data_IF_961172664386
#
_entry.id   IF_961172664386
#
_cell.length_a   1.000
_cell.length_b   1.000
_cell.length_c   1.000
_cell.angle_alpha   90.00
_cell.angle_beta   90.00
_cell.angle_gamma   90.00
#
_symmetry.space_group_name_H-M   'P 1'
#
loop_
_entity.id
_entity.type
_entity.pdbx_description
1 polymer ?
#
# COMPACT_ATOMS: atom_id res chain seq x y z
N UNK A 1 1.47 -16.79 23.56
CA UNK A 1 0.19 -16.39 23.02
C UNK A 1 -0.34 -15.01 24.09
N UNK A 2 0.30 -14.34 23.00
CA UNK A 2 0.53 -12.65 23.48
C UNK A 2 -0.81 -11.99 22.26
N UNK A 3 -2.27 -12.01 22.40
CA UNK A 3 -3.32 -11.37 21.80
C UNK A 3 -2.83 -9.61 22.04
N UNK A 4 -2.64 -9.21 21.04
CA UNK A 4 -1.90 -7.58 20.96
C UNK A 4 -3.48 -7.21 20.62
N UNK A 5 -3.70 -6.62 21.82
CA UNK A 5 -5.43 -6.00 21.89
C UNK A 5 -5.16 -5.01 20.55
N UNK A 6 -6.21 -5.51 19.96
CA UNK A 6 -6.78 -4.23 18.47
C UNK A 6 -7.07 -2.73 18.99
N UNK A 7 -5.90 -2.08 18.39
CA UNK A 7 -6.42 -0.72 19.32
C UNK A 7 -7.85 0.00 18.26
N UNK A 8 -8.23 0.24 19.66
CA UNK A 8 -9.94 0.92 19.18
C UNK A 8 -9.28 2.10 17.70
N UNK A 9 -10.42 0.95 16.66
CA UNK A 9 -10.07 1.73 15.39
C UNK A 9 -11.06 3.18 15.06
N UNK A 10 -11.56 3.50 16.06
CA UNK A 10 -12.72 4.79 15.80
C UNK A 10 -11.97 5.93 16.53
N UNK A 11 -10.86 6.27 17.07
CA UNK A 11 -10.53 7.54 17.56
C UNK A 11 -9.11 8.32 17.11
N UNK A 12 -9.29 9.09 16.20
CA UNK A 12 -8.53 10.04 16.08
C UNK A 12 -7.99 10.78 16.91
N UNK A 13 -6.68 11.37 17.16
CA UNK A 13 -6.08 11.95 18.21
C UNK A 13 -5.80 13.44 16.93
N UNK A 14 -7.06 14.58 17.66
CA UNK A 14 -6.48 15.50 16.71
C UNK A 14 -5.98 16.49 17.66
N UNK A 15 -4.92 17.29 16.61
CA UNK A 15 -4.41 18.65 17.33
C UNK A 15 -4.48 19.86 16.32
N UNK A 16 -5.16 20.38 17.32
CA UNK A 16 -5.59 21.53 17.28
C UNK A 16 -4.26 22.68 17.49
N UNK A 17 -4.29 24.03 16.29
CA UNK A 17 -2.84 24.85 16.30
C UNK A 17 -3.94 26.41 15.87
N UNK A 18 -4.10 26.59 17.05
CA UNK A 18 -3.75 28.30 16.85
C UNK A 18 -3.54 29.17 16.02
N UNK A 19 -4.02 29.65 14.87
CA UNK A 19 -2.85 30.30 13.43
C UNK A 19 -3.11 31.71 14.12
N UNK A 20 -4.14 31.95 14.31
CA UNK A 20 -4.74 33.79 15.03
C UNK A 20 -5.52 33.44 15.88
N UNK A 21 -5.53 34.86 17.35
CA UNK A 21 -6.20 34.76 18.41
C UNK A 21 -6.19 36.19 18.51
N UNK A 22 -6.83 36.97 18.21
CA UNK A 22 -6.92 38.27 18.25
C UNK A 22 -7.84 38.85 18.33
N UNK A 23 -8.25 39.78 19.70
CA UNK A 23 -8.79 40.82 19.63
C UNK A 23 -8.46 41.82 19.61
N UNK A 24 -9.93 42.62 19.19
CA UNK A 24 -9.30 44.09 19.14
C UNK A 24 -10.34 45.35 20.10
N UNK A 25 -10.44 46.11 20.45
CA UNK A 25 -11.25 46.99 21.09
C UNK A 25 -11.07 48.60 20.61
N UNK A 26 -11.96 49.01 20.57
CA UNK A 26 -11.91 50.68 20.11
C UNK A 26 -12.88 51.31 20.78
N UNK A 27 -12.97 52.53 21.19
CA UNK A 27 -14.11 53.32 21.71
C UNK A 27 -15.30 53.45 20.48
N UNK A 28 -16.25 53.84 20.75
CA UNK A 28 -17.46 53.17 19.51
C UNK A 28 -18.00 54.96 19.97
N UNK A 29 -18.29 55.73 20.91
CA UNK A 29 -17.79 56.72 21.57
C UNK A 29 -17.59 56.96 23.23
N UNK A 30 -18.01 58.09 23.62
CA UNK A 30 -17.94 58.42 25.41
C UNK A 30 -17.90 57.58 26.09
N UNK A 31 -19.16 56.44 26.01
CA UNK A 31 -20.17 55.72 27.10
C UNK A 31 -20.08 54.56 26.32
N UNK A 32 -19.42 53.95 25.01
CA UNK A 32 -19.44 52.79 24.33
C UNK A 32 -18.17 52.46 24.16
N UNK A 33 -17.68 50.96 24.04
CA UNK A 33 -16.74 50.27 23.57
C UNK A 33 -17.18 49.35 22.30
N UNK A 34 -16.41 49.31 21.27
CA UNK A 34 -17.13 48.09 20.49
C UNK A 34 -15.30 47.04 19.95
N UNK A 35 -15.77 46.13 20.06
CA UNK A 35 -14.48 45.51 19.70
C UNK A 35 -15.16 43.91 19.18
N UNK A 36 -13.88 43.18 18.57
CA UNK A 36 -13.84 42.29 17.20
C UNK A 36 -12.94 40.88 17.75
N UNK A 37 -13.43 39.70 17.79
CA UNK A 37 -12.49 38.25 18.21
C UNK A 37 -12.25 37.42 16.69
N UNK A 38 -10.90 37.47 16.53
CA UNK A 38 -10.99 36.87 15.14
C UNK A 38 -9.92 35.48 16.05
N UNK A 39 -10.35 34.63 15.60
CA UNK A 39 -9.86 33.14 15.60
C UNK A 39 -9.45 32.11 14.18
N UNK A 40 -8.23 31.85 14.06
CA UNK A 40 -8.04 30.78 12.93
C UNK A 40 -7.19 29.69 13.59
N UNK A 41 -8.19 28.72 13.30
CA UNK A 41 -7.43 27.01 14.13
C UNK A 41 -7.19 26.43 12.90
N UNK A 42 -5.93 25.68 12.27
CA UNK A 42 -5.68 24.35 11.74
C UNK A 42 -5.92 22.90 12.99
N UNK A 43 -6.59 21.87 12.01
CA UNK A 43 -6.82 20.97 12.68
C UNK A 43 -5.87 20.07 11.47
N UNK A 44 -5.22 19.15 12.45
CA UNK A 44 -4.48 18.74 12.22
C UNK A 44 -4.50 16.77 12.92
N UNK A 45 -4.40 15.58 12.05
CA UNK A 45 -4.63 14.57 12.62
C UNK A 45 -3.51 13.65 13.04
N UNK A 46 -2.87 13.33 13.92
CA UNK A 46 -1.52 12.83 15.08
C UNK A 46 -1.87 11.23 14.98
N UNK A 47 -0.63 10.85 14.02
CA UNK A 47 -0.53 8.87 13.56
C UNK A 47 0.77 8.51 13.71
N UNK A 48 1.17 8.04 14.58
CA UNK A 48 2.58 7.00 14.99
C UNK A 48 3.92 8.41 14.43
N UNK A 49 3.20 9.72 15.10
CA UNK A 49 4.13 10.82 15.67
C UNK A 49 4.28 12.04 14.30
N UNK A 50 3.30 11.51 13.16
CA UNK A 50 3.33 12.08 12.16
C UNK A 50 1.95 13.41 11.84
N UNK A 51 2.09 14.54 11.89
CA UNK A 51 0.96 15.17 11.79
C UNK A 51 0.65 15.58 10.51
N UNK A 52 -0.55 15.18 10.09
CA UNK A 52 -1.25 15.55 8.79
C UNK A 52 -2.58 16.62 8.76
N UNK A 53 -2.60 17.37 7.82
CA UNK A 53 -3.70 18.28 7.80
C UNK A 53 -4.87 18.02 7.79
N UNK A 54 -5.80 18.14 8.69
CA UNK A 54 -7.48 18.00 8.11
C UNK A 54 -7.74 19.20 7.57
N UNK A 55 -7.81 20.00 8.07
CA UNK A 55 -8.98 21.33 7.81
C UNK A 55 -8.42 22.52 8.54
N UNK A 56 -9.11 24.04 7.64
CA UNK A 56 -8.66 24.80 8.57
C UNK A 56 -10.43 25.89 9.28
N UNK A 57 -10.31 26.35 10.26
CA UNK A 57 -11.46 27.32 10.69
C UNK A 57 -10.80 28.62 10.98
N UNK A 58 -11.99 29.86 10.55
CA UNK A 58 -11.84 31.02 10.62
C UNK A 58 -13.40 31.29 11.02
N UNK A 59 -13.58 32.05 12.19
CA UNK A 59 -14.39 32.55 12.87
C UNK A 59 -14.14 33.54 13.80
N UNK A 60 -14.88 33.98 14.74
CA UNK A 60 -14.96 35.17 15.52
C UNK A 60 -16.04 35.85 15.62
N UNK A 61 -16.03 36.90 16.75
CA UNK A 61 -17.12 37.50 16.87
C UNK A 61 -16.96 39.14 16.74
N UNK A 62 -18.44 40.21 17.73
CA UNK A 62 -18.45 41.19 17.59
C UNK A 62 -19.07 41.77 18.74
N UNK A 63 -18.58 42.51 19.74
CA UNK A 63 -19.10 42.77 20.73
C UNK A 63 -18.96 44.45 21.21
N UNK A 64 -20.36 44.65 21.73
CA UNK A 64 -20.52 45.90 22.19
C UNK A 64 -20.53 46.00 23.62
N UNK A 65 -20.15 47.01 24.26
CA UNK A 65 -20.08 46.97 26.14
C UNK A 65 -19.87 48.04 26.70
N UNK A 66 -20.98 48.57 27.49
CA UNK A 66 -21.00 50.36 28.30
C UNK A 66 -19.39 50.06 28.79
N UNK A 67 -19.10 51.49 29.48
CA UNK A 67 -17.65 51.67 29.90
C UNK A 67 -17.97 51.93 31.23
N UNK A 68 -19.17 52.16 31.71
CA UNK A 68 -19.75 52.30 33.47
C UNK A 68 -19.05 50.88 33.77
N UNK A 69 -18.95 50.96 35.60
CA UNK A 69 -18.52 50.38 36.48
C UNK A 69 -19.62 49.30 36.54
N UNK A 70 -20.76 49.49 36.24
CA UNK A 70 -21.59 48.66 36.17
C UNK A 70 -21.48 47.31 34.99
N UNK A 71 -20.83 47.40 34.16
CA UNK A 71 -20.99 46.68 33.01
C UNK A 71 -20.40 45.55 32.99
N UNK A 72 -20.64 44.75 32.45
CA UNK A 72 -19.73 43.48 32.21
C UNK A 72 -17.78 43.70 32.22
N UNK A 73 -17.06 42.98 32.32
CA UNK A 73 -15.82 43.46 32.78
C UNK A 73 -15.08 42.95 31.46
N UNK A 74 -14.33 43.51 30.36
CA UNK A 74 -14.23 43.21 29.11
C UNK A 74 -13.29 41.42 29.07
N UNK A 75 -12.85 41.39 30.30
CA UNK A 75 -12.13 39.58 30.22
C UNK A 75 -13.74 38.51 29.99
N UNK A 76 -14.98 38.77 30.67
CA UNK A 76 -15.92 38.22 31.00
C UNK A 76 -16.44 38.16 29.25
N UNK A 77 -16.87 39.23 28.67
CA UNK A 77 -17.08 39.13 26.81
C UNK A 77 -16.13 38.83 26.37
N UNK A 78 -14.91 38.96 26.36
CA UNK A 78 -13.56 37.88 25.65
C UNK A 78 -14.11 36.49 26.14
N UNK A 79 -13.91 36.05 27.06
CA UNK A 79 -14.15 34.66 27.16
C UNK A 79 -15.18 34.23 27.08
N UNK A 80 -16.26 34.74 26.99
CA UNK A 80 -17.98 34.23 26.28
C UNK A 80 -18.01 34.08 24.50
N UNK A 81 -17.07 35.30 24.11
CA UNK A 81 -17.09 34.94 22.55
C UNK A 81 -16.15 33.84 21.97
N UNK A 82 -14.86 33.73 22.62
CA UNK A 82 -14.01 32.47 22.87
C UNK A 82 -14.58 31.62 23.10
N UNK A 83 -15.83 31.38 24.05
CA UNK A 83 -16.03 29.82 24.33
C UNK A 83 -16.76 29.41 23.30
N UNK A 84 -17.84 30.80 22.90
CA UNK A 84 -18.66 30.58 21.11
C UNK A 84 -18.09 29.96 20.11
N UNK A 85 -16.88 30.89 20.14
CA UNK A 85 -16.00 30.55 18.93
C UNK A 85 -15.47 29.11 18.49
N UNK A 86 -14.86 28.65 20.43
CA UNK A 86 -14.22 27.08 20.15
C UNK A 86 -15.35 26.29 20.02
N UNK A 87 -16.38 26.25 20.53
CA UNK A 87 -17.50 25.35 20.01
C UNK A 87 -18.10 25.42 18.78
N UNK A 88 -18.05 26.31 17.92
CA UNK A 88 -18.48 26.62 16.90
C UNK A 88 -17.17 26.12 16.27
N UNK A 89 -15.90 26.08 16.39
CA UNK A 89 -15.03 25.46 15.38
C UNK A 89 -15.09 24.23 16.05
N UNK A 90 -15.15 23.44 17.00
CA UNK A 90 -15.35 22.00 17.21
C UNK A 90 -16.89 20.91 16.38
N UNK A 91 -17.85 21.96 16.04
CA UNK A 91 -19.20 21.67 15.58
C UNK A 91 -19.01 21.54 14.01
N UNK A 92 -18.16 22.50 13.56
CA UNK A 92 -17.24 22.04 12.46
C UNK A 92 -16.36 21.34 12.06
N UNK A 93 -15.89 21.16 12.61
CA UNK A 93 -14.80 19.82 12.43
C UNK A 93 -15.44 18.65 12.51
N UNK A 94 -17.00 18.56 13.77
CA UNK A 94 -16.99 17.35 13.28
C UNK A 94 -18.07 17.12 12.10
N UNK A 95 -18.49 17.96 11.72
CA UNK A 95 -19.64 17.88 10.62
C UNK A 95 -18.52 17.63 8.92
N UNK A 96 -16.96 18.22 8.97
CA UNK A 96 -16.24 18.38 8.39
C UNK A 96 -15.61 16.27 8.31
N UNK A 97 -15.68 16.16 9.62
CA UNK A 97 -14.99 14.80 9.66
C UNK A 97 -16.11 13.32 9.41
N UNK A 98 -17.25 13.72 9.33
CA UNK A 98 -18.49 13.68 9.15
C UNK A 98 -18.78 13.70 7.35
N UNK A 99 -18.15 14.48 6.82
CA UNK A 99 -18.41 14.42 5.58
C UNK A 99 -16.80 13.65 4.49
N UNK A 100 -15.92 14.21 5.22
CA UNK A 100 -14.79 13.79 4.64
C UNK A 100 -13.94 12.42 4.99
N UNK A 101 -14.64 11.81 6.18
CA UNK A 101 -13.70 10.87 6.94
C UNK A 101 -14.09 10.05 6.17
N UNK A 102 -15.50 9.22 5.43
CA UNK A 102 -15.26 8.30 4.58
C UNK A 102 -14.48 7.75 3.28
N UNK A 103 -13.78 9.16 2.66
CA UNK A 103 -13.04 9.11 1.69
C UNK A 103 -11.24 9.52 1.52
N UNK A 104 -11.29 10.26 2.75
CA UNK A 104 -9.95 10.52 3.14
C UNK A 104 -9.11 9.84 3.95
N UNK A 105 -8.35 9.24 2.93
CA UNK A 105 -7.05 8.11 3.40
C UNK A 105 -6.03 8.47 4.91
N UNK A 106 -5.93 9.68 4.98
CA UNK A 106 -5.43 10.20 6.65
C UNK A 106 -6.26 9.52 7.83
N UNK A 107 -7.86 9.15 7.20
CA UNK A 107 -8.69 8.80 8.46
C UNK A 107 -9.18 7.58 8.25
N UNK A 108 -8.83 7.21 7.02
CA UNK A 108 -9.32 5.43 6.99
C UNK A 108 -8.38 4.65 8.74
N UNK A 109 -9.34 3.85 8.71
CA UNK A 109 -9.45 2.67 9.89
C UNK A 109 -8.71 1.26 9.25
N UNK A 110 -8.75 0.94 8.70
CA UNK A 110 -8.07 -0.40 8.37
C UNK A 110 -7.65 -0.73 6.56
N UNK A 111 -7.18 -1.33 6.38
CA UNK A 111 -6.84 -1.57 5.42
C UNK A 111 -7.15 -3.07 4.69
N UNK A 112 -7.74 -2.98 3.17
CA UNK A 112 -8.60 -4.35 2.56
C UNK A 112 -7.73 -3.95 1.09
N UNK A 113 -7.17 -5.88 1.18
CA UNK A 113 -6.21 -6.02 -0.21
C UNK A 113 -7.43 -6.94 -0.69
N UNK A 114 -7.50 -6.40 -2.05
CA UNK A 114 -8.36 -7.37 -2.97
C UNK A 114 -7.76 -8.09 -4.17
N UNK A 115 -6.66 -8.82 -4.22
CA UNK A 115 -5.90 -9.47 -6.22
C UNK A 115 -7.29 -9.43 -6.45
N UNK A 116 -7.01 -8.81 -7.70
CA UNK A 116 -7.65 -9.03 -9.14
C UNK A 116 -6.59 -9.91 -9.57
N UNK A 117 -8.04 -11.37 -9.68
CA UNK A 117 -7.70 -12.36 -10.92
C UNK A 117 -6.71 -11.33 -12.47
N UNK A 118 -5.88 -12.43 -12.21
CA UNK A 118 -4.56 -11.61 -13.31
C UNK A 118 -5.71 -11.29 -14.24
N UNK A 119 -4.68 -9.74 -14.62
CA UNK A 119 -5.32 -9.19 -16.35
C UNK A 119 -5.26 -10.28 -17.58
N UNK A 120 -6.32 -10.68 -18.30
CA UNK A 120 -7.31 -11.82 -18.98
C UNK A 120 -7.06 -10.65 -20.07
N UNK A 121 -5.19 -10.82 -20.30
CA UNK A 121 -5.00 -10.09 -21.81
C UNK A 121 -3.59 -10.46 -22.24
N UNK A 122 -4.15 -11.98 -23.06
CA UNK A 122 -3.03 -12.68 -23.79
C UNK A 122 -1.82 -13.07 -23.10
N UNK A 123 -1.88 -14.52 -23.10
CA UNK A 123 -0.41 -14.73 -22.10
C UNK A 123 0.98 -14.37 -22.95
N UNK A 124 0.73 -13.77 -24.16
CA UNK A 124 1.95 -13.50 -24.72
C UNK A 124 1.29 -11.81 -25.12
N UNK A 125 2.46 -11.12 -24.64
CA UNK A 125 2.65 -9.51 -25.52
C UNK A 125 3.78 -9.00 -25.97
N UNK A 126 4.20 -8.99 -27.35
CA UNK A 126 5.90 -8.58 -27.36
C UNK A 126 6.91 -9.78 -26.69
N UNK A 127 7.61 -8.98 -25.71
CA UNK A 127 8.63 -9.45 -25.79
C UNK A 127 8.50 -10.76 -24.64
N UNK A 128 6.70 -10.68 -23.79
CA UNK A 128 6.97 -11.06 -22.46
C UNK A 128 5.71 -12.47 -22.71
N UNK A 129 6.16 -13.29 -21.90
CA UNK A 129 5.38 -14.65 -21.43
C UNK A 129 4.66 -14.41 -20.15
N UNK A 130 3.35 -14.06 -20.12
CA UNK A 130 2.70 -14.63 -18.61
C UNK A 130 2.85 -16.19 -18.57
N UNK A 131 2.67 -16.16 -16.97
CA UNK A 131 2.65 -17.84 -16.70
C UNK A 131 0.88 -17.58 -16.75
N UNK A 132 0.67 -19.29 -17.26
CA UNK A 132 -0.10 -19.62 -17.52
C UNK A 132 -0.06 -21.37 -17.80
N UNK A 133 -0.61 -22.09 -16.99
CA UNK A 133 -0.67 -23.76 -17.15
C UNK A 133 -1.14 -23.89 -18.38
N UNK A 134 -1.50 -23.53 -19.45
CA UNK A 134 -2.40 -23.99 -20.58
C UNK A 134 -1.36 -23.31 -21.63
N UNK A 135 -0.24 -22.61 -21.35
CA UNK A 135 0.50 -22.09 -22.40
C UNK A 135 2.20 -22.00 -21.39
N UNK A 136 2.37 -23.42 -21.51
CA UNK A 136 4.01 -23.73 -21.06
C UNK A 136 4.97 -22.87 -21.47
N UNK A 137 6.19 -22.95 -21.20
CA UNK A 137 6.94 -22.27 -21.94
C UNK A 137 7.26 -23.10 -23.40
N UNK A 138 7.98 -22.62 -24.37
CA UNK A 138 8.32 -23.32 -25.79
C UNK A 138 9.74 -22.90 -26.19
N UNK A 139 10.86 -23.30 -26.83
CA UNK A 139 12.12 -22.58 -27.21
C UNK A 139 11.69 -21.43 -28.23
N UNK A 140 10.83 -21.36 -28.75
CA UNK A 140 10.70 -20.23 -29.26
C UNK A 140 10.32 -18.94 -28.54
N UNK A 141 10.53 -18.82 -27.19
CA UNK A 141 10.35 -18.15 -26.13
C UNK A 141 12.13 -17.48 -25.52
N UNK A 142 12.65 -18.66 -26.21
CA UNK A 142 14.47 -18.21 -25.68
C UNK A 142 14.89 -17.57 -26.65
N UNK A 143 14.52 -15.97 -27.18
CA UNK A 143 15.41 -15.23 -28.30
C UNK A 143 16.44 -14.68 -27.85
N UNK A 144 17.27 -14.23 -26.78
CA UNK A 144 18.78 -14.13 -26.89
C UNK A 144 19.37 -14.64 -27.32
N UNK A 145 20.77 -13.84 -27.39
CA UNK A 145 21.81 -15.02 -27.81
C UNK A 145 22.60 -15.46 -26.83
N UNK A 146 22.77 -16.69 -26.78
CA UNK A 146 23.83 -17.43 -25.78
C UNK A 146 24.83 -16.59 -25.23
N UNK A 147 25.30 -16.57 -23.84
CA UNK A 147 26.32 -16.15 -23.56
C UNK A 147 27.21 -16.75 -23.50
N UNK A 148 28.48 -16.23 -24.10
CA UNK A 148 30.09 -17.15 -23.55
C UNK A 148 30.40 -17.15 -22.47
N UNK A 149 31.05 -18.08 -22.07
CA UNK A 149 31.45 -18.33 -20.56
C UNK A 149 30.79 -18.94 -19.49
N UNK A 150 29.43 -18.92 -19.70
CA UNK A 150 28.55 -19.95 -18.76
C UNK A 150 29.33 -21.53 -19.28
N UNK A 151 29.09 -22.32 -18.11
CA UNK A 151 29.36 -23.65 -18.12
C UNK A 151 27.44 -24.75 -17.99
N UNK A 152 26.99 -23.84 -18.76
CA UNK A 152 25.32 -24.20 -18.59
C UNK A 152 24.31 -24.19 -20.41
N UNK A 153 23.85 -24.78 -20.41
CA UNK A 153 22.70 -24.99 -21.94
C UNK A 153 22.07 -23.97 -22.35
N UNK A 154 21.07 -23.64 -21.20
CA UNK A 154 20.29 -22.08 -21.60
C UNK A 154 20.00 -21.64 -20.23
N UNK A 155 19.10 -20.70 -20.44
CA UNK A 155 19.03 -20.00 -19.36
C UNK A 155 17.24 -19.03 -19.45
N UNK A 156 16.25 -19.37 -18.84
CA UNK A 156 15.28 -18.17 -18.62
C UNK A 156 15.45 -17.11 -17.48
N UNK A 157 14.63 -16.11 -18.23
CA UNK A 157 14.71 -14.90 -17.28
C UNK A 157 13.11 -15.44 -17.23
N UNK A 158 12.91 -15.51 -15.46
CA UNK A 158 11.59 -15.44 -15.03
C UNK A 158 11.70 -14.46 -13.85
N UNK A 159 10.53 -13.46 -13.94
CA UNK A 159 9.89 -12.92 -12.37
C UNK A 159 9.07 -13.07 -12.26
N UNK A 160 8.54 -11.96 -10.92
CA UNK A 160 7.37 -11.53 -10.80
C UNK A 160 7.48 -10.08 -10.65
N UNK A 161 5.99 -9.34 -10.96
CA UNK A 161 5.62 -7.99 -10.38
C UNK A 161 4.21 -7.92 -9.86
N UNK A 162 4.00 -6.82 -9.41
CA UNK A 162 2.61 -6.35 -8.93
C UNK A 162 2.44 -4.71 -9.75
N UNK A 163 0.84 -4.54 -10.05
CA UNK A 163 0.38 -3.09 -9.84
C UNK A 163 -0.49 -3.13 -8.56
N UNK A 164 -0.59 -2.24 -8.23
CA UNK A 164 -1.38 -2.05 -7.22
C UNK A 164 -2.71 -0.32 -6.94
N UNK A 165 -3.63 -0.33 -6.55
CA UNK A 165 -4.08 0.85 -7.23
C UNK A 165 -5.21 0.62 -5.64
N UNK A 166 -5.04 2.12 -4.72
CA UNK A 166 -5.80 2.15 -3.92
C UNK A 166 -6.34 3.83 -3.46
N UNK A 167 -7.68 3.51 -3.23
CA UNK A 167 -8.98 4.22 -3.09
C UNK A 167 -9.39 4.10 -1.64
N UNK A 168 -9.59 5.11 -1.07
CA UNK A 168 -10.31 4.98 0.77
C UNK A 168 -11.71 4.96 0.29
N UNK A 169 -12.55 4.22 0.68
CA UNK A 169 -13.99 4.42 0.85
C UNK A 169 -14.73 3.74 2.14
N UNK A 170 -15.85 4.16 2.64
CA UNK A 170 -16.10 4.21 4.16
C UNK A 170 -15.35 4.10 4.94
N UNK A 171 -13.80 5.15 4.77
CA UNK A 171 -12.99 4.89 5.90
C UNK A 171 -12.05 3.46 5.71
N UNK A 172 -11.81 2.79 4.79
CA UNK A 172 -11.12 1.74 4.22
C UNK A 172 -10.62 2.23 3.26
N UNK A 173 -9.10 1.64 3.56
CA UNK A 173 -7.74 1.84 2.41
C UNK A 173 -8.57 0.25 1.05
N UNK A 174 -8.99 0.46 0.13
CA UNK A 174 -9.10 -0.51 -0.73
C UNK A 174 -8.29 -0.73 -1.91
N UNK A 175 -7.54 -1.37 -1.65
CA UNK A 175 -5.96 -1.43 -2.54
C UNK A 175 -6.16 -2.59 -3.86
N UNK A 176 -6.56 -2.31 -4.73
CA UNK A 176 -6.29 -3.43 -5.85
C UNK A 176 -5.77 -3.52 -6.31
N UNK A 177 -5.32 -5.15 -5.79
CA UNK A 177 -3.68 -5.24 -6.39
C UNK A 177 -3.61 -6.29 -8.00
N UNK A 178 -2.72 -6.54 -8.39
CA UNK A 178 -2.80 -7.23 -9.71
C UNK A 178 -0.82 -8.14 -9.82
N UNK A 179 -1.45 -8.97 -9.35
CA UNK A 179 0.67 -9.87 -9.24
C UNK A 179 0.34 -10.70 -10.78
N UNK A 180 1.46 -10.37 -11.40
CA UNK A 180 2.32 -10.57 -12.63
C UNK A 180 3.17 -11.52 -12.61
N UNK A 181 3.20 -13.22 -13.20
CA UNK A 181 4.55 -14.08 -13.41
C UNK A 181 4.54 -13.56 -14.66
N UNK A 182 6.25 -13.76 -15.11
CA UNK A 182 6.17 -13.27 -16.45
C UNK A 182 7.65 -14.11 -16.97
N UNK A 183 8.15 -14.48 -18.12
CA UNK A 183 9.34 -14.17 -18.74
C UNK A 183 9.53 -13.63 -20.03
N UNK A 184 11.02 -12.69 -19.87
CA UNK A 184 11.19 -12.23 -20.90
C UNK A 184 11.54 -12.88 -22.14
N UNK A 185 11.13 -12.82 -23.69
CA UNK A 185 11.88 -13.60 -24.51
C UNK A 185 13.38 -13.45 -24.56
N UNK A 186 13.96 -11.45 -24.75
CA UNK A 186 14.58 -11.70 -25.27
C UNK A 186 16.04 -11.08 -24.00
N UNK A 187 15.62 -11.85 -23.05
CA UNK A 187 16.51 -12.11 -22.11
C UNK A 187 16.81 -13.80 -21.37
N UNK A 188 16.07 -14.56 -22.44
CA UNK A 188 16.18 -16.01 -22.30
C UNK A 188 16.96 -16.32 -23.27
N UNK A 189 17.99 -17.04 -23.65
CA UNK A 189 18.58 -17.97 -24.15
C UNK A 189 19.15 -19.20 -24.28
N UNK A 190 18.96 -19.84 -25.25
CA UNK A 190 19.67 -21.41 -25.56
C UNK A 190 20.52 -21.74 -26.60
N UNK A 191 21.49 -22.38 -26.12
CA UNK A 191 22.17 -23.33 -27.13
C UNK A 191 21.53 -23.85 -28.29
N UNK A 192 21.74 -24.14 -29.24
CA UNK A 192 20.98 -24.81 -30.78
C UNK A 192 21.34 -26.21 -29.98
N UNK A 193 21.98 -26.77 -29.44
CA UNK A 193 22.80 -28.22 -28.73
C UNK A 193 22.10 -28.98 -27.81
N UNK A 194 21.77 -27.39 -26.50
CA UNK A 194 21.02 -27.84 -25.59
C UNK A 194 19.67 -28.17 -25.96
N UNK A 195 19.21 -27.88 -26.98
CA UNK A 195 17.50 -27.74 -27.08
C UNK A 195 17.03 -29.39 -27.07
N UNK A 196 16.44 -29.65 -25.71
CA UNK A 196 15.84 -30.79 -25.57
C UNK A 196 14.76 -31.03 -24.68
N UNK A 197 13.78 -31.48 -24.82
CA UNK A 197 12.64 -31.60 -23.78
C UNK A 197 12.75 -31.53 -22.06
N UNK A 198 13.79 -32.19 -22.01
CA UNK A 198 14.44 -32.41 -20.92
C UNK A 198 14.68 -30.91 -20.18
N UNK A 199 15.39 -30.21 -21.19
CA UNK A 199 16.37 -28.91 -20.63
C UNK A 199 15.48 -27.99 -20.65
N UNK A 200 14.10 -28.15 -21.57
CA UNK A 200 12.97 -27.15 -21.59
C UNK A 200 11.86 -27.53 -20.60
N UNK A 201 11.93 -28.64 -19.33
CA UNK A 201 11.58 -29.06 -18.56
C UNK A 201 12.09 -28.57 -17.54
N UNK A 202 13.62 -28.09 -17.08
CA UNK A 202 14.02 -27.31 -16.22
C UNK A 202 14.03 -25.85 -16.22
N UNK A 203 13.64 -25.16 -17.53
CA UNK A 203 13.68 -23.90 -17.09
C UNK A 203 12.37 -23.50 -16.95
N UNK A 204 11.16 -24.54 -17.62
CA UNK A 204 9.66 -24.41 -17.01
C UNK A 204 10.12 -24.68 -15.18
N UNK A 205 10.32 -25.19 -15.12
CA UNK A 205 10.72 -25.07 -13.56
C UNK A 205 11.21 -23.76 -12.93
N UNK A 206 11.97 -23.49 -13.43
CA UNK A 206 12.25 -21.98 -12.84
C UNK A 206 11.36 -21.36 -12.96
N UNK A 207 10.05 -20.98 -14.24
CA UNK A 207 8.96 -20.19 -14.34
C UNK A 207 7.91 -20.44 -13.25
N UNK A 208 7.35 -21.96 -12.92
CA UNK A 208 7.05 -22.85 -11.59
C UNK A 208 7.25 -21.85 -10.43
N UNK A 209 8.81 -22.07 -10.07
CA UNK A 209 8.69 -21.60 -8.99
C UNK A 209 8.87 -20.01 -9.04
N UNK A 210 8.99 -19.12 -9.89
CA UNK A 210 8.78 -17.96 -9.62
C UNK A 210 7.48 -17.84 -9.56
N UNK A 211 6.36 -18.62 -10.01
CA UNK A 211 4.90 -18.82 -9.92
C UNK A 211 4.22 -18.68 -8.62
N UNK A 212 5.40 -19.61 -7.85
CA UNK A 212 4.92 -20.15 -6.61
C UNK A 212 5.11 -19.07 -5.73
N UNK A 213 6.07 -18.36 -5.62
CA UNK A 213 7.19 -17.86 -4.77
C UNK A 213 5.95 -15.98 -4.82
N UNK A 214 5.35 -16.12 -5.74
CA UNK A 214 4.54 -15.04 -6.35
C UNK A 214 3.00 -15.27 -5.39
N UNK A 215 2.85 -16.45 -5.39
CA UNK A 215 1.57 -17.48 -4.51
C UNK A 215 1.86 -16.73 -2.91
N UNK A 216 3.27 -16.97 -2.24
CA UNK A 216 4.17 -17.22 -1.28
C UNK A 216 3.92 -15.12 -0.81
N UNK A 217 3.99 -14.80 -1.86
CA UNK A 217 3.85 -13.11 -1.39
C UNK A 217 2.18 -12.69 -1.44
N UNK A 218 1.48 -13.30 -2.09
CA UNK A 218 -0.11 -12.90 -2.00
C UNK A 218 -0.52 -13.28 -0.47
N UNK A 219 0.05 -14.41 -0.34
CA UNK A 219 0.14 -15.19 1.50
C UNK A 219 0.18 -14.51 2.68
N UNK A 220 1.41 -13.62 2.19
CA UNK A 220 2.50 -13.15 3.50
C UNK A 220 1.74 -11.42 3.46
N UNK A 221 0.87 -11.28 2.35
CA UNK A 221 0.13 -10.02 2.20
C UNK A 221 -0.85 -10.21 2.90
N UNK A 222 -1.76 -11.08 2.65
CA UNK A 222 -2.87 -11.34 3.55
C UNK A 222 -2.66 -12.04 4.95
N UNK A 223 -1.73 -12.61 5.39
CA UNK A 223 -1.23 -12.60 6.59
C UNK A 223 -0.70 -11.55 7.57
N UNK A 224 -0.63 -10.23 6.91
CA UNK A 224 0.14 -8.98 7.64
C UNK A 224 -1.21 -8.34 8.04
N UNK A 225 -1.06 -7.39 9.23
CA UNK A 225 -1.92 -6.82 9.49
C UNK A 225 -1.71 -5.35 8.60
N UNK A 226 -1.74 -4.51 7.91
CA UNK A 226 -1.80 -3.89 7.39
C UNK A 226 -2.35 -2.06 7.70
N UNK A 227 -1.60 -1.51 8.37
CA UNK A 227 -1.71 -0.17 8.59
C UNK A 227 -1.88 1.26 7.70
N UNK A 228 -3.25 2.09 7.66
CA UNK A 228 -3.41 2.93 6.40
C UNK A 228 -2.55 3.73 6.25
N UNK A 229 -1.15 3.98 7.23
CA UNK A 229 -0.29 4.84 6.94
C UNK A 229 0.50 4.59 6.71
N UNK A 230 1.42 2.65 6.70
CA UNK A 230 2.00 2.11 6.17
C UNK A 230 2.19 0.68 5.22
N UNK A 231 0.50 0.52 5.12
CA UNK A 231 0.42 -0.31 3.94
C UNK A 231 1.45 0.01 2.35
N UNK A 232 1.41 1.07 1.93
CA UNK A 232 2.56 1.03 0.53
C UNK A 232 3.81 0.39 1.29
N UNK A 233 4.14 1.13 2.35
CA UNK A 233 5.69 0.99 2.31
C UNK A 233 5.92 -0.94 2.97
N UNK A 234 4.96 -1.28 3.48
CA UNK A 234 4.78 -2.67 3.89
C UNK A 234 4.60 -3.67 2.76
N UNK A 235 3.71 -3.41 1.74
CA UNK A 235 3.77 -4.16 0.52
C UNK A 235 4.82 -4.48 -0.04
N UNK A 236 5.46 -3.26 -0.15
CA UNK A 236 7.06 -2.84 -0.93
C UNK A 236 8.24 -3.74 0.00
N UNK A 237 8.24 -3.52 1.39
CA UNK A 237 8.88 -4.30 2.16
C UNK A 237 8.81 -6.08 1.92
N UNK A 238 7.34 -6.62 1.50
CA UNK A 238 7.08 -8.18 1.80
C UNK A 238 7.18 -8.43 -0.13
N UNK A 239 6.77 -7.66 -1.03
CA UNK A 239 7.65 -7.47 -2.27
C UNK A 239 9.06 -8.03 -2.35
N UNK A 240 9.72 -6.98 -1.72
CA UNK A 240 11.48 -7.17 -1.79
C UNK A 240 11.77 -8.59 -1.34
N UNK A 241 11.77 -9.22 0.04
CA UNK A 241 11.77 -10.08 0.74
C UNK A 241 11.13 -11.24 0.35
N UNK A 242 10.34 -11.12 -0.78
CA UNK A 242 9.44 -12.19 -1.62
C UNK A 242 10.61 -12.21 -3.14
N UNK A 243 11.33 -11.05 -3.67
CA UNK A 243 11.86 -11.29 -4.58
C UNK A 243 13.39 -11.95 -3.78
N UNK A 244 13.69 -11.91 -3.12
CA UNK A 244 14.96 -12.31 -2.30
C UNK A 244 14.62 -13.98 -2.31
N UNK A 245 13.45 -14.30 -2.01
CA UNK A 245 13.51 -15.74 -1.51
C UNK A 245 13.08 -16.27 -2.66
N UNK A 246 12.83 -15.74 -4.25
CA UNK A 246 12.63 -15.93 -5.48
C UNK A 246 13.88 -16.35 -5.71
N UNK A 247 15.02 -15.98 -6.01
CA UNK A 247 16.26 -15.65 -6.19
C UNK A 247 17.10 -17.09 -5.38
N UNK A 248 17.09 -17.09 -3.86
CA UNK A 248 17.45 -18.15 -3.31
C UNK A 248 16.76 -19.34 -3.90
N UNK A 249 15.35 -19.85 -3.92
CA UNK A 249 14.78 -20.90 -4.53
C UNK A 249 15.98 -21.48 -6.01
N UNK A 250 15.63 -20.48 -6.48
CA UNK A 250 15.83 -20.79 -8.21
C UNK A 250 18.06 -21.16 -7.91
N UNK A 251 18.58 -20.09 -7.14
CA UNK A 251 19.70 -20.41 -7.50
C UNK A 251 20.00 -22.28 -6.52
N UNK A 252 19.53 -22.29 -5.46
CA UNK A 252 19.51 -23.70 -4.82
C UNK A 252 18.85 -24.73 -5.43
N UNK A 253 17.50 -24.44 -6.78
CA UNK A 253 17.49 -25.64 -7.46
C UNK A 253 18.47 -25.69 -8.84
N UNK A 254 19.25 -24.75 -9.20
CA UNK A 254 20.19 -25.25 -9.63
C UNK A 254 21.48 -25.82 -9.51
N UNK A 255 21.52 -25.72 -7.77
CA UNK A 255 22.94 -26.04 -7.11
C UNK A 255 22.58 -27.50 -7.25
N UNK A 256 21.72 -27.70 -6.54
CA UNK A 256 20.76 -29.49 -6.12
C UNK A 256 20.77 -30.39 -7.70
N UNK A 257 20.34 -29.58 -8.69
CA UNK A 257 19.93 -30.39 -10.12
C UNK A 257 21.36 -30.14 -10.69
N UNK A 258 22.71 -29.56 -10.70
CA UNK A 258 24.02 -29.51 -11.14
C UNK A 258 23.98 -28.96 -12.55
N UNK A 259 22.74 -27.75 -12.86
CA UNK A 259 22.15 -27.13 -13.77
C UNK A 259 21.28 -28.38 -14.81
N UNK A 260 20.42 -28.80 -14.22
CA UNK A 260 19.67 -29.85 -15.02
C UNK A 260 20.59 -31.26 -15.40
N UNK A 261 21.93 -31.42 -14.63
CA UNK A 261 22.40 -32.61 -15.06
C UNK A 261 22.00 -33.84 -14.22
N UNK A 262 21.59 -33.52 -12.67
CA UNK A 262 21.23 -34.18 -11.89
C UNK A 262 19.93 -34.68 -11.87
N UNK A 263 19.16 -35.54 -13.21
CA UNK A 263 17.47 -35.81 -13.41
C UNK A 263 17.28 -36.33 -12.11
N UNK A 264 17.64 -36.78 -11.22
CA UNK A 264 16.78 -37.27 -10.03
C UNK A 264 16.71 -35.89 -9.08
N UNK A 265 17.47 -35.54 -8.99
CA UNK A 265 17.11 -34.24 -8.14
C UNK A 265 16.16 -33.61 -8.57
N UNK A 266 16.33 -33.25 -10.00
CA UNK A 266 15.36 -32.50 -10.93
C UNK A 266 13.67 -33.25 -10.73
N UNK A 267 13.91 -34.77 -11.03
CA UNK A 267 12.34 -35.36 -10.44
C UNK A 267 11.53 -34.55 -9.68
N UNK A 268 12.56 -34.66 -8.01
CA UNK A 268 12.62 -34.11 -6.75
C UNK A 268 11.72 -33.26 -6.54
N UNK A 269 12.49 -31.96 -7.20
CA UNK A 269 12.21 -31.08 -7.42
C UNK A 269 10.64 -30.56 -8.44
N UNK A 270 10.17 -31.39 -9.21
CA UNK A 270 9.21 -31.39 -10.28
C UNK A 270 7.91 -31.32 -9.03
N UNK A 271 8.63 -32.77 -8.48
CA UNK A 271 7.62 -33.22 -7.43
C UNK A 271 6.89 -32.51 -6.81
N UNK A 272 7.86 -31.73 -5.64
CA UNK A 272 7.61 -30.61 -4.56
C UNK A 272 6.56 -29.79 -5.28
N UNK A 273 7.45 -29.15 -6.46
CA UNK A 273 7.22 -28.02 -6.72
C UNK A 273 5.78 -27.59 -6.98
N UNK A 274 5.23 -29.04 -8.25
CA UNK A 274 3.90 -29.49 -8.26
C UNK A 274 3.07 -29.81 -7.15
N UNK A 275 3.16 -29.90 -5.97
CA UNK A 275 2.41 -30.51 -4.82
C UNK A 275 2.15 -29.18 -4.24
N UNK A 276 3.22 -28.44 -4.66
CA UNK A 276 3.06 -26.62 -3.49
C UNK A 276 2.34 -25.86 -3.98
N UNK A 277 2.38 -26.14 -5.33
CA UNK A 277 1.53 -25.01 -6.83
C UNK A 277 0.17 -25.79 -7.13
N UNK A 278 -0.33 -26.80 -6.75
CA UNK A 278 -1.33 -27.43 -6.83
C UNK A 278 -2.69 -26.70 -5.82
N UNK A 279 -2.74 -26.31 -4.88
CA UNK A 279 -3.57 -25.46 -4.11
C UNK A 279 -3.88 -24.35 -5.18
N UNK A 280 -2.87 -23.49 -5.32
CA UNK A 280 -3.16 -22.17 -6.11
C UNK A 280 -3.78 -22.25 -7.06
N UNK A 281 -3.51 -23.52 -7.96
CA UNK A 281 -3.84 -23.53 -9.32
C UNK A 281 -5.84 -23.64 -9.33
N UNK A 282 -5.76 -24.57 -8.47
CA UNK A 282 -7.35 -25.06 -8.49
C UNK A 282 -8.22 -23.80 -7.89
N UNK A 283 -7.65 -22.89 -7.34
CA UNK A 283 -8.52 -21.32 -6.72
C UNK A 283 -8.70 -20.55 -8.05
N UNK A 284 -8.31 -20.61 -8.78
CA UNK A 284 -8.64 -19.74 -9.67
C UNK A 284 -8.56 -20.42 -11.86
N UNK A 285 -10.11 -21.11 -11.62
CA UNK A 285 -10.51 -21.63 -13.19
C UNK A 285 -10.78 -20.59 -14.11
#
# INVERSE_FOLDING_TARGET
MKTAARPDTGRWAVVVRVKTLVFSEKLSNSKQAEGTLTVKLAFEVLRNGVRSPLTEYEGGGRFSRPLSSAALKPTELQETLLRQTLESSLRYLDQWLSLNGPTREVLARSVRIRFRSGFTVQSERGDTVHYDPRRPLRWADFKAAPRSGKNYGAAVFSSFGYEATAHTVGGVVEVNMAVKVYQLKDQSWVWPAAKNDYALRHEQLHFDITRLVAERFKQKIIAEALEPDEYDARIQFIFLDSFREMNKVQETYDEETAHSINRAAQARWDAKITAELTPFLAQNP
#
